data_IF_254131294758
#
_entry.id   IF_254131294758
#
_cell.length_a   1.000
_cell.length_b   1.000
_cell.length_c   1.000
_cell.angle_alpha   90.00
_cell.angle_beta   90.00
_cell.angle_gamma   90.00
#
_symmetry.space_group_name_H-M   'P 1'
#
loop_
_entity.id
_entity.type
_entity.pdbx_description
1 polymer ?
#
# COMPACT_ATOMS: atom_id res chain seq x y z
N UNK A 1 5.97 18.15 14.71
CA UNK A 1 5.55 18.98 13.83
C UNK A 1 6.57 18.90 12.68
N UNK A 2 7.72 19.03 13.18
CA UNK A 2 9.27 19.43 11.83
C UNK A 2 9.39 18.52 10.85
N UNK A 3 9.14 16.79 11.57
CA UNK A 3 8.66 15.97 10.74
C UNK A 3 7.66 16.38 9.40
N UNK A 4 6.27 16.31 9.70
CA UNK A 4 5.78 16.65 8.72
C UNK A 4 5.71 17.57 7.39
N UNK A 5 6.22 18.82 8.01
CA UNK A 5 6.79 19.74 7.39
C UNK A 5 7.72 19.37 6.51
N UNK A 6 8.93 19.04 6.96
CA UNK A 6 9.81 18.58 6.23
C UNK A 6 9.24 17.71 5.11
N UNK A 7 8.30 16.61 5.42
CA UNK A 7 7.40 15.78 4.28
C UNK A 7 6.69 16.73 3.26
N UNK A 8 6.23 17.95 3.68
CA UNK A 8 4.91 18.64 2.85
C UNK A 8 6.22 19.32 1.63
N UNK A 9 7.39 19.71 2.27
CA UNK A 9 8.24 20.40 1.60
C UNK A 9 8.80 19.48 0.56
N UNK A 10 9.14 18.29 0.73
CA UNK A 10 9.98 17.44 -0.16
C UNK A 10 8.85 17.18 -1.56
N UNK A 11 7.46 17.12 -1.11
CA UNK A 11 6.67 16.77 -2.25
C UNK A 11 6.50 17.92 -3.02
N UNK A 12 7.02 19.40 -2.71
CA UNK A 12 7.05 20.76 -3.71
C UNK A 12 7.73 20.09 -5.11
N UNK A 13 8.58 19.41 -5.32
CA UNK A 13 9.67 19.46 -6.29
C UNK A 13 10.46 20.76 -6.59
N UNK A 14 10.35 21.65 -5.87
CA UNK A 14 11.03 22.69 -5.80
C UNK A 14 12.81 22.53 -5.16
N UNK A 15 14.01 23.17 -5.70
CA UNK A 15 15.33 22.86 -5.10
C UNK A 15 15.34 23.12 -3.55
N UNK A 16 14.56 24.57 -3.43
CA UNK A 16 14.23 24.80 -2.26
C UNK A 16 13.43 24.21 -1.37
N UNK A 17 12.52 23.74 -1.54
CA UNK A 17 11.60 23.00 -1.11
C UNK A 17 12.61 21.88 -0.37
N UNK A 18 13.28 21.05 -1.42
CA UNK A 18 13.65 19.93 -1.16
C UNK A 18 14.80 20.25 -0.06
N UNK A 19 15.70 21.35 -0.08
CA UNK A 19 16.99 21.92 0.72
C UNK A 19 16.47 21.71 2.46
N UNK A 20 15.22 22.69 1.89
CA UNK A 20 14.63 23.04 3.35
C UNK A 20 13.97 21.41 4.09
N UNK A 21 13.29 20.95 3.72
CA UNK A 21 12.51 19.66 4.02
C UNK A 21 13.72 18.85 4.78
N UNK A 22 14.66 18.30 4.09
CA UNK A 22 15.65 17.75 4.41
C UNK A 22 16.39 17.84 5.67
N UNK A 23 16.65 19.79 5.66
CA UNK A 23 17.09 20.32 6.93
C UNK A 23 15.98 19.83 7.85
N UNK A 24 15.23 20.23 7.87
CA UNK A 24 14.22 20.16 8.90
C UNK A 24 13.82 18.76 9.30
N UNK A 25 13.39 17.44 8.12
CA UNK A 25 14.02 16.40 8.82
C UNK A 25 15.43 15.61 9.67
N UNK A 26 16.31 16.39 9.16
CA UNK A 26 17.27 16.71 9.77
C UNK A 26 17.94 16.73 11.15
N UNK A 27 17.63 17.54 11.32
CA UNK A 27 17.12 18.23 12.75
C UNK A 27 16.49 17.73 13.67
N UNK A 28 15.14 17.00 13.43
CA UNK A 28 14.13 16.14 14.18
C UNK A 28 14.56 14.66 13.92
N UNK A 29 15.63 14.30 13.34
CA UNK A 29 16.82 12.85 13.05
C UNK A 29 17.58 12.88 14.32
N UNK A 30 18.20 14.49 14.34
CA UNK A 30 18.85 14.79 15.82
C UNK A 30 18.50 14.30 16.83
N UNK A 31 17.68 15.18 17.12
CA UNK A 31 16.82 14.88 18.09
C UNK A 31 16.01 13.81 18.47
N UNK A 32 16.37 12.54 18.00
CA UNK A 32 16.36 10.65 18.03
C UNK A 32 14.59 10.95 17.80
N UNK A 33 13.96 11.97 16.72
CA UNK A 33 12.99 11.37 16.27
C UNK A 33 12.82 10.35 14.89
N UNK A 34 12.62 9.30 15.46
CA UNK A 34 12.87 7.61 14.88
C UNK A 34 12.58 7.77 12.96
N UNK A 35 10.88 8.29 13.39
CA UNK A 35 10.32 8.48 11.76
C UNK A 35 10.71 9.44 11.03
N UNK A 36 11.79 10.82 11.29
CA UNK A 36 12.53 11.45 10.40
C UNK A 36 13.85 10.74 9.87
N UNK A 37 14.25 9.75 10.93
CA UNK A 37 15.32 9.19 10.01
C UNK A 37 15.02 8.40 9.21
N UNK A 38 13.97 7.68 9.34
CA UNK A 38 13.55 6.43 8.54
C UNK A 38 13.26 7.19 7.19
N UNK A 39 12.39 8.08 7.28
CA UNK A 39 12.31 8.92 6.28
C UNK A 39 13.20 9.80 5.17
N UNK A 40 14.03 10.30 5.79
CA UNK A 40 15.37 10.82 5.47
C UNK A 40 16.35 9.34 4.63
N UNK A 41 16.27 8.74 4.99
CA UNK A 41 16.71 7.59 4.59
C UNK A 41 16.16 6.33 3.65
N UNK A 42 14.90 6.69 3.38
CA UNK A 42 14.02 6.34 2.36
C UNK A 42 14.07 7.26 0.87
N UNK A 43 14.19 8.78 1.88
CA UNK A 43 14.58 10.05 0.83
C UNK A 43 15.34 9.88 -0.38
N UNK A 44 16.64 9.55 0.25
CA UNK A 44 18.08 9.05 -0.22
C UNK A 44 18.13 8.24 -1.23
N UNK A 45 17.10 6.78 -0.73
CA UNK A 45 17.15 5.60 -1.67
C UNK A 45 16.73 5.94 -2.71
N UNK A 46 15.32 6.59 -2.49
CA UNK A 46 14.40 7.04 -3.88
C UNK A 46 14.85 7.76 -4.70
N UNK A 47 15.99 8.49 -4.50
CA UNK A 47 16.45 9.41 -6.01
C UNK A 47 17.21 8.04 -6.88
N UNK A 48 17.56 8.50 -7.97
CA UNK A 48 18.08 7.42 -8.90
C UNK A 48 19.78 7.35 -8.34
N UNK A 49 19.92 6.48 -9.18
CA UNK A 49 21.01 5.41 -8.56
C UNK A 49 22.71 6.76 -8.64
N UNK A 50 22.52 7.65 -9.88
CA UNK A 50 23.91 8.39 -9.96
C UNK A 50 23.64 9.61 -9.51
N UNK A 51 22.42 9.88 -8.09
CA UNK A 51 22.40 10.69 -7.63
C UNK A 51 22.14 10.53 -6.28
N UNK A 52 22.28 9.16 -5.79
CA UNK A 52 22.44 8.28 -4.56
C UNK A 52 23.40 8.11 -4.33
N UNK A 53 24.78 7.99 -5.41
CA UNK A 53 26.25 7.81 -5.13
C UNK A 53 26.49 9.06 -4.68
N UNK A 54 26.34 10.52 -5.62
CA UNK A 54 26.82 11.83 -4.78
C UNK A 54 25.98 11.79 -2.64
N UNK A 55 24.77 11.46 -3.07
CA UNK A 55 24.24 11.55 -1.34
C UNK A 55 24.84 10.68 -0.65
N UNK A 56 25.14 9.82 -0.54
CA UNK A 56 25.93 8.35 0.34
C UNK A 56 27.16 9.36 0.24
N UNK A 57 27.53 10.07 0.17
CA UNK A 57 29.04 10.60 0.39
C UNK A 57 28.78 11.96 1.58
N UNK A 58 27.69 12.52 1.32
CA UNK A 58 26.99 13.86 2.03
C UNK A 58 27.31 13.43 4.19
N UNK A 59 27.45 14.20 4.53
CA UNK A 59 27.52 13.84 5.89
C UNK A 59 26.17 13.85 6.76
N UNK A 60 25.45 14.07 6.42
CA UNK A 60 23.90 14.49 6.54
C UNK A 60 23.04 12.96 6.03
N UNK A 61 23.59 12.31 5.13
CA UNK A 61 22.70 10.91 4.49
C UNK A 61 23.91 9.90 5.89
N UNK A 62 25.35 10.27 5.99
CA UNK A 62 26.20 8.87 6.56
C UNK A 62 25.43 9.16 7.97
N UNK A 63 25.17 10.53 8.89
CA UNK A 63 24.87 10.40 10.25
C UNK A 63 23.12 9.91 10.33
N UNK A 64 22.53 9.61 9.15
CA UNK A 64 21.02 9.60 9.55
C UNK A 64 21.43 7.86 9.11
N UNK A 65 22.04 7.57 8.05
CA UNK A 65 21.99 6.06 7.87
C UNK A 65 22.77 5.12 9.12
N UNK A 66 23.80 6.26 10.15
CA UNK A 66 24.02 4.96 10.92
C UNK A 66 22.85 5.30 12.06
N UNK A 67 22.15 5.93 12.20
CA UNK A 67 21.07 6.00 13.19
C UNK A 67 20.38 5.14 13.11
N UNK A 68 19.62 4.82 11.59
CA UNK A 68 18.82 3.99 10.58
C UNK A 68 19.61 2.52 11.15
N UNK A 69 20.67 2.14 11.13
CA UNK A 69 21.23 0.98 11.14
C UNK A 69 21.23 0.60 12.68
N UNK A 70 21.78 1.97 13.54
CA UNK A 70 21.54 1.48 15.31
C UNK A 70 20.24 0.72 15.40
N UNK A 71 19.05 1.59 14.69
CA UNK A 71 17.48 1.30 15.11
C UNK A 71 17.34 -0.42 14.53
N UNK A 72 17.97 -0.66 13.22
CA UNK A 72 17.66 -2.14 12.99
C UNK A 72 18.47 -2.76 13.56
N UNK A 73 19.81 -2.17 13.97
CA UNK A 73 20.56 -3.37 15.38
C UNK A 73 19.60 -3.83 16.46
N UNK A 74 18.65 -2.85 16.83
CA UNK A 74 17.94 -3.28 17.83
C UNK A 74 16.93 -4.05 17.49
N UNK A 75 16.59 -4.33 16.52
CA UNK A 75 15.50 -5.10 15.90
C UNK A 75 14.19 -5.08 16.84
N UNK A 76 13.68 -4.07 17.11
CA UNK A 76 12.37 -4.37 17.84
C UNK A 76 11.37 -3.23 17.17
N UNK A 77 11.67 -2.12 15.66
CA UNK A 77 10.80 -0.99 15.25
C UNK A 77 10.51 -2.00 13.84
N UNK A 78 9.26 -2.19 13.63
CA UNK A 78 8.65 -3.03 12.24
C UNK A 78 8.53 -2.23 11.25
N UNK A 79 8.74 -0.17 11.35
CA UNK A 79 8.83 0.32 9.92
C UNK A 79 10.42 0.13 9.80
N UNK A 80 11.64 0.05 10.62
CA UNK A 80 12.83 0.49 10.42
C UNK A 80 13.28 -1.33 9.49
N UNK A 81 12.74 -2.29 10.02
CA UNK A 81 13.16 -3.43 9.52
C UNK A 81 12.36 -3.84 8.32
N UNK A 82 11.35 -3.27 7.98
CA UNK A 82 10.60 -3.16 6.57
C UNK A 82 11.73 -2.11 5.41
N UNK A 83 11.74 -0.68 6.45
CA UNK A 83 12.98 -0.01 5.35
C UNK A 83 14.12 -1.07 4.78
N UNK A 84 14.47 -1.82 5.92
CA UNK A 84 15.78 -2.57 4.96
C UNK A 84 15.53 -3.58 4.42
N UNK A 85 14.66 -4.12 4.36
CA UNK A 85 14.04 -5.24 3.97
C UNK A 85 13.68 -4.47 2.23
N UNK A 86 12.95 -3.22 1.62
CA UNK A 86 13.24 -2.36 0.98
C UNK A 86 14.17 -2.04 -0.16
N UNK A 87 15.25 -1.96 0.84
CA UNK A 87 16.49 -1.62 0.64
C UNK A 87 17.42 -2.80 -0.17
N UNK A 88 17.01 -4.05 0.84
CA UNK A 88 17.50 -5.33 0.08
C UNK A 88 17.42 -5.58 -1.23
N UNK A 89 15.76 -5.33 -1.12
CA UNK A 89 15.19 -5.94 -2.65
C UNK A 89 15.29 -5.04 -3.76
N UNK A 90 15.82 -4.01 -3.75
CA UNK A 90 15.78 -2.86 -4.48
C UNK A 90 17.82 -3.51 -5.27
N UNK A 91 18.74 -4.24 -4.02
CA UNK A 91 19.99 -4.23 -4.71
C UNK A 91 20.34 -5.30 -5.46
N UNK A 92 20.80 -5.34 -6.17
CA UNK A 92 21.45 -6.20 -7.43
C UNK A 92 22.49 -7.08 -6.62
N UNK A 93 23.06 -6.73 -5.57
CA UNK A 93 23.75 -8.13 -4.90
C UNK A 93 23.16 -9.46 -4.72
N UNK A 94 24.10 -10.61 -5.18
CA UNK A 94 23.65 -11.85 -5.19
C UNK A 94 23.22 -12.20 -3.12
N UNK A 95 21.99 -12.75 -3.67
CA UNK A 95 21.74 -13.12 -1.92
C UNK A 95 20.71 -11.74 -1.43
N UNK A 96 20.91 -10.83 -2.22
CA UNK A 96 19.59 -9.49 -1.74
C UNK A 96 18.30 -10.16 -1.63
N UNK A 97 17.67 -10.82 -2.41
CA UNK A 97 16.47 -11.24 -2.03
C UNK A 97 15.96 -11.87 -1.00
N UNK A 98 16.99 -12.64 -0.42
CA UNK A 98 16.81 -13.52 1.02
C UNK A 98 16.93 -12.58 2.27
N UNK A 99 17.86 -11.61 2.38
CA UNK A 99 18.16 -10.90 3.16
C UNK A 99 16.88 -10.01 3.11
N UNK A 100 16.31 -9.63 2.09
CA UNK A 100 14.65 -8.69 2.34
C UNK A 100 13.70 -9.45 2.95
N UNK A 101 13.48 -10.71 2.37
CA UNK A 101 12.29 -11.91 2.98
C UNK A 101 12.40 -11.53 4.39
N UNK A 102 13.66 -12.09 4.57
CA UNK A 102 14.45 -12.29 6.11
C UNK A 102 14.17 -10.38 7.23
N UNK A 103 14.30 -9.77 6.23
CA UNK A 103 13.95 -8.52 7.05
C UNK A 103 12.60 -8.13 7.50
N UNK A 104 12.06 -8.84 6.10
CA UNK A 104 10.41 -8.48 6.32
C UNK A 104 9.68 -9.17 7.22
N UNK A 105 10.05 -10.71 7.42
CA UNK A 105 9.92 -11.29 8.50
C UNK A 105 10.18 -11.03 9.35
N UNK A 106 11.17 -10.32 9.64
CA UNK A 106 11.91 -9.98 11.59
C UNK A 106 10.82 -8.59 11.45
N UNK A 107 10.60 -7.94 10.34
CA UNK A 107 9.16 -6.63 11.02
C UNK A 107 8.38 -7.25 11.36
N UNK A 108 7.58 -8.35 10.91
CA UNK A 108 6.51 -9.31 11.40
C UNK A 108 6.65 -9.51 12.59
N UNK A 109 7.45 -10.46 13.06
CA UNK A 109 8.02 -10.78 14.86
C UNK A 109 7.96 -9.71 15.35
N UNK A 110 8.72 -8.43 14.96
CA UNK A 110 9.22 -7.44 16.04
C UNK A 110 7.57 -6.54 16.14
N UNK A 111 6.63 -6.55 15.36
CA UNK A 111 5.33 -6.30 16.13
C UNK A 111 4.23 -7.33 16.82
N UNK A 112 4.90 -8.45 16.36
CA UNK A 112 3.94 -9.43 17.43
C UNK A 112 4.71 -9.50 18.83
N UNK A 113 5.62 -9.30 18.99
CA UNK A 113 6.45 -9.46 20.54
C UNK A 113 6.02 -8.21 20.79
N UNK A 114 5.85 -7.12 20.04
CA UNK A 114 5.39 -5.70 21.20
C UNK A 114 4.11 -5.53 21.54
N UNK A 115 2.81 -6.38 20.46
CA UNK A 115 1.90 -6.64 20.87
C UNK A 115 1.50 -7.17 21.93
N UNK A 116 2.26 -8.71 22.67
CA UNK A 116 2.49 -9.34 23.40
C UNK A 116 3.08 -8.63 24.59
N UNK A 117 3.71 -7.87 24.33
CA UNK A 117 4.14 -7.28 25.64
C UNK A 117 3.10 -5.88 26.32
N UNK A 118 2.65 -5.16 25.47
CA UNK A 118 1.59 -4.48 26.17
C UNK A 118 0.16 -5.11 26.40
N UNK A 119 -0.03 -6.23 25.81
CA UNK A 119 -1.05 -7.11 25.83
C UNK A 119 -0.27 -7.79 27.45
N UNK A 120 0.47 -8.27 28.03
CA UNK A 120 0.81 -8.61 29.32
C UNK A 120 0.87 -7.70 30.36
N UNK A 121 1.15 -6.11 29.83
CA UNK A 121 1.03 -4.92 30.96
C UNK A 121 -0.46 -4.27 31.41
N UNK A 122 -1.49 -4.68 30.23
CA UNK A 122 -2.34 -4.53 30.50
C UNK A 122 -3.43 -5.71 31.67
N UNK A 123 -2.73 -6.80 31.42
CA UNK A 123 -3.56 -7.71 32.55
C UNK A 123 -2.62 -7.53 33.60
N UNK A 124 -1.93 -7.36 33.68
CA UNK A 124 -0.91 -6.86 34.97
C UNK A 124 -1.88 -5.44 35.93
N UNK A 125 -1.71 -4.65 35.07
CA UNK A 125 -2.72 -3.57 35.90
C UNK A 125 -4.13 -3.84 36.03
N UNK A 126 -4.40 -4.43 35.11
CA UNK A 126 -6.02 -4.92 35.60
C UNK A 126 -5.64 -6.07 36.93
N UNK A 127 -5.43 -6.87 37.50
CA UNK A 127 -5.07 -7.51 38.42
C UNK A 127 -4.16 -6.71 39.59
N UNK A 128 -3.94 -5.67 39.71
CA UNK A 128 -3.19 -4.97 40.74
C UNK A 128 -4.26 -3.93 40.91
N UNK A 129 -5.42 -3.52 40.41
CA UNK A 129 -6.64 -2.41 40.80
C UNK A 129 -7.71 -3.04 41.14
N UNK A 130 -7.98 -3.97 41.82
CA UNK A 130 -9.53 -4.54 42.94
C UNK A 130 -10.53 -3.40 43.14
N UNK A 131 -12.00 -2.67 42.22
CA UNK A 131 -12.68 -2.09 42.35
C UNK A 131 -13.07 -1.12 42.09
N UNK A 132 -14.23 -0.93 40.96
CA UNK A 132 -15.81 -0.66 40.81
C UNK A 132 -16.43 -0.92 39.88
N UNK A 133 -17.46 -1.92 39.82
CA UNK A 133 -18.45 -1.91 38.68
C UNK A 133 -18.95 -0.49 38.29
N UNK A 134 -19.70 -0.86 37.09
CA UNK A 134 -20.81 0.01 36.66
C UNK A 134 -21.17 -1.12 35.28
N UNK A 135 -22.43 -1.68 35.54
CA UNK A 135 -23.27 -2.05 34.68
C UNK A 135 -24.27 -1.25 33.47
N UNK A 136 -24.54 -1.81 32.63
CA UNK A 136 -25.80 -1.16 31.68
C UNK A 136 -25.42 -0.07 30.72
N UNK A 137 -26.24 0.14 29.60
CA UNK A 137 -27.15 -0.54 28.69
C UNK A 137 -27.00 -0.77 27.40
N UNK A 138 -28.00 -1.54 27.16
CA UNK A 138 -28.29 -1.83 25.77
C UNK A 138 -29.31 -0.66 25.38
N UNK A 139 -28.65 -0.11 24.04
CA UNK A 139 -30.42 0.15 23.18
C UNK A 139 -30.27 -0.47 21.78
N UNK A 140 -31.11 -1.06 21.29
CA UNK A 140 -31.81 -1.00 20.00
C UNK A 140 -32.22 -0.01 19.60
N UNK A 141 -31.99 0.47 17.98
CA UNK A 141 -33.01 0.87 17.26
C UNK A 141 -32.61 0.48 16.32
N UNK A 142 -33.72 -0.27 15.57
CA UNK A 142 -34.41 0.00 14.03
C UNK A 142 -34.82 0.91 13.94
N UNK A 143 -34.59 1.02 12.14
CA UNK A 143 -35.30 1.40 11.59
C UNK A 143 -35.46 0.87 10.30
N UNK A 144 -36.05 0.35 9.95
CA UNK A 144 -36.55 0.09 8.20
C UNK A 144 -37.39 1.12 7.97
N UNK A 145 -36.92 1.19 6.89
CA UNK A 145 -37.77 1.52 6.06
C UNK A 145 -38.05 0.99 4.10
N UNK A 146 -38.50 -0.08 4.40
CA UNK A 146 -38.92 -0.95 2.52
C UNK A 146 -38.77 0.54 1.34
N UNK A 147 -37.81 0.26 0.38
CA UNK A 147 -38.28 0.36 -0.72
C UNK A 147 -36.92 0.01 -1.75
N UNK A 148 -36.74 -0.68 -2.88
CA UNK A 148 -37.54 -0.91 -3.67
C UNK A 148 -37.34 -2.74 -4.17
N UNK A 149 -38.29 -2.93 -4.11
CA UNK A 149 -38.58 -4.43 -4.46
C UNK A 149 -38.67 -4.52 -6.17
N UNK A 150 -37.47 -4.26 -6.51
CA UNK A 150 -37.40 -4.35 -8.41
C UNK A 150 -35.77 -4.85 -8.65
N UNK A 151 -36.04 -6.26 -9.56
CA UNK A 151 -34.89 -7.16 -9.64
C UNK A 151 -33.94 -8.27 -8.93
N UNK A 152 -34.84 -8.98 -7.37
CA UNK A 152 -34.24 -10.15 -6.71
C UNK A 152 -34.00 -11.17 -7.57
N UNK A 153 -33.41 -11.21 -8.72
CA UNK A 153 -33.21 -12.35 -9.18
C UNK A 153 -31.28 -12.98 -9.98
N UNK A 154 -30.82 -11.90 -10.43
CA UNK A 154 -29.54 -11.79 -11.09
C UNK A 154 -28.49 -10.95 -10.25
N UNK A 155 -28.46 -10.56 -9.44
CA UNK A 155 -27.29 -9.78 -8.91
C UNK A 155 -26.83 -10.51 -7.46
N UNK A 156 -25.89 -11.48 -7.41
CA UNK A 156 -25.06 -12.15 -6.77
C UNK A 156 -23.76 -11.12 -6.79
N UNK A 157 -24.03 -9.61 -6.27
CA UNK A 157 -23.07 -8.87 -5.75
C UNK A 157 -21.98 -9.13 -5.05
N UNK A 158 -21.10 -8.88 -5.89
CA UNK A 158 -19.35 -9.69 -5.00
C UNK A 158 -19.41 -9.07 -3.81
N UNK A 159 -19.31 -8.60 -3.02
CA UNK A 159 -18.59 -7.51 -2.17
C UNK A 159 -17.53 -8.17 -0.96
N UNK A 160 -17.00 -6.87 -0.82
CA UNK A 160 -15.79 -7.04 -0.27
C UNK A 160 -16.01 -6.74 1.47
N UNK A 161 -14.90 -7.34 2.22
CA UNK A 161 -15.05 -7.30 3.56
C UNK A 161 -14.10 -5.46 3.45
N UNK A 162 -14.93 -4.99 5.08
CA UNK A 162 -14.76 -3.95 5.11
C UNK A 162 -12.97 -3.41 5.37
N UNK A 163 -12.28 -2.92 5.25
CA UNK A 163 -10.80 -2.97 5.32
C UNK A 163 -10.34 -2.74 7.03
N UNK A 164 -9.16 -2.85 7.05
CA UNK A 164 -8.79 -2.54 8.41
C UNK A 164 -7.72 -1.86 8.39
N UNK A 165 -7.43 -0.51 9.27
CA UNK A 165 -5.64 0.06 9.47
C UNK A 165 -4.86 -0.94 9.83
N UNK A 166 -3.55 -0.37 8.54
CA UNK A 166 -2.60 -0.92 9.07
C UNK A 166 -1.99 -1.04 10.51
N UNK A 167 -1.26 -1.94 11.11
CA UNK A 167 -1.02 -2.61 11.54
C UNK A 167 0.62 -1.75 12.55
N UNK A 168 1.42 -1.25 11.75
CA UNK A 168 2.51 -0.12 11.64
C UNK A 168 2.66 0.28 10.52
N UNK A 169 2.87 1.63 10.27
CA UNK A 169 2.96 2.54 9.48
C UNK A 169 3.51 2.27 7.96
N UNK A 170 4.27 1.39 7.54
CA UNK A 170 4.98 0.50 6.41
C UNK A 170 4.43 -1.16 6.47
N UNK A 171 3.12 -1.63 6.94
CA UNK A 171 2.75 -2.77 6.91
C UNK A 171 2.07 -3.20 5.57
N UNK A 172 1.92 -2.52 4.83
CA UNK A 172 1.85 -2.83 3.19
C UNK A 172 2.91 -2.97 2.79
N UNK A 173 3.86 -1.46 2.74
CA UNK A 173 5.18 -1.77 1.97
C UNK A 173 5.40 -3.40 2.52
N UNK A 174 5.61 -3.87 3.79
CA UNK A 174 6.65 -5.12 3.87
C UNK A 174 5.98 -6.29 3.16
N UNK A 175 4.51 -6.43 3.01
CA UNK A 175 3.61 -7.42 2.41
C UNK A 175 3.53 -7.23 1.27
N UNK A 176 3.63 -6.18 0.44
CA UNK A 176 3.55 -6.24 -0.79
C UNK A 176 5.32 -6.56 -1.43
N UNK A 177 6.44 -5.93 -0.78
CA UNK A 177 7.53 -6.49 -1.05
C UNK A 177 7.80 -7.73 -0.66
N UNK A 178 7.21 -8.34 0.20
CA UNK A 178 7.46 -9.87 0.11
C UNK A 178 6.61 -10.78 -1.07
N UNK A 179 5.83 -10.29 -1.01
CA UNK A 179 4.85 -10.50 -2.45
C UNK A 179 5.71 -10.77 -3.61
N UNK A 180 5.92 -9.75 -4.10
CA UNK A 180 6.65 -8.92 -5.40
C UNK A 180 8.34 -10.08 -5.02
N UNK A 181 8.56 -10.23 -4.76
CA UNK A 181 9.95 -11.34 -4.28
C UNK A 181 9.81 -12.65 -4.66
N UNK A 182 8.35 -13.15 -3.64
CA UNK A 182 7.86 -14.67 -4.09
C UNK A 182 7.06 -15.02 -5.27
N UNK A 183 6.25 -13.93 -6.18
CA UNK A 183 6.07 -14.07 -7.49
C UNK A 183 7.51 -13.89 -8.33
N UNK A 184 8.31 -13.00 -8.24
CA UNK A 184 9.86 -13.23 -8.69
C UNK A 184 10.33 -14.44 -8.89
N UNK A 185 10.30 -15.45 -7.89
CA UNK A 185 11.13 -16.81 -7.51
C UNK A 185 10.50 -17.58 -8.09
N UNK A 186 9.37 -17.52 -8.57
CA UNK A 186 8.20 -18.43 -9.40
C UNK A 186 7.97 -19.82 -8.68
N UNK A 187 8.68 -19.64 -7.31
CA UNK A 187 8.40 -21.09 -6.16
C UNK A 187 7.36 -21.52 -5.73
N UNK A 188 6.65 -19.98 -4.81
CA UNK A 188 5.91 -19.73 -4.13
C UNK A 188 4.28 -19.16 -4.48
N UNK A 189 4.10 -19.06 -5.43
CA UNK A 189 2.62 -18.83 -5.96
C UNK A 189 1.02 -18.44 -5.11
N UNK A 190 1.22 -19.40 -3.96
CA UNK A 190 0.22 -19.29 -3.25
C UNK A 190 0.17 -18.34 -1.75
N UNK A 191 1.99 -18.87 -1.28
CA UNK A 191 2.07 -18.04 -0.34
C UNK A 191 2.18 -16.17 -0.95
N UNK A 192 2.45 -15.60 -2.44
CA UNK A 192 2.53 -14.61 -2.54
C UNK A 192 0.78 -14.14 -3.02
N UNK A 193 -0.22 -14.68 -3.19
CA UNK A 193 -1.45 -14.63 -3.20
C UNK A 193 -2.19 -14.50 -2.22
N UNK A 194 -2.10 -15.28 -0.66
CA UNK A 194 -1.90 -15.04 0.68
C UNK A 194 -1.65 -13.59 0.76
N UNK A 195 -0.48 -12.74 0.41
CA UNK A 195 -0.37 -11.82 1.31
C UNK A 195 -0.71 -10.53 0.21
N UNK A 196 -0.73 -11.10 -1.14
CA UNK A 196 -1.80 -9.61 -1.66
C UNK A 196 -2.87 -9.72 -1.25
N UNK A 197 -3.88 -10.85 -1.03
CA UNK A 197 -5.02 -11.03 -0.45
C UNK A 197 -5.55 -10.35 0.91
N UNK A 198 -4.38 -10.03 1.87
CA UNK A 198 -3.92 -9.45 2.59
C UNK A 198 -3.61 -8.06 2.43
N UNK A 199 -3.36 -7.75 1.40
CA UNK A 199 -2.69 -6.15 0.90
C UNK A 199 -4.21 -5.45 -0.01
N UNK A 200 -4.95 -6.25 -0.55
CA UNK A 200 -5.92 -5.92 -1.32
C UNK A 200 -7.54 -5.55 -0.22
N UNK A 201 -7.80 -6.81 0.72
CA UNK A 201 -8.70 -7.56 1.05
C UNK A 201 -8.92 -6.71 2.34
N UNK A 202 -7.67 -6.87 2.97
CA UNK A 202 -7.60 -6.31 4.61
C UNK A 202 -7.03 -5.21 4.49
N UNK A 203 -6.53 -4.34 3.65
CA UNK A 203 -5.37 -2.81 3.70
C UNK A 203 -5.82 -2.01 2.46
N UNK A 204 -7.12 -2.56 1.68
CA UNK A 204 -7.39 -1.82 0.49
C UNK A 204 -6.72 -0.95 -0.32
N UNK A 205 -5.77 -2.07 -0.63
CA UNK A 205 -4.58 -1.51 -0.90
C UNK A 205 -4.60 -1.74 -2.71
N UNK A 206 -4.42 -0.59 -3.87
CA UNK A 206 -4.93 -1.22 -5.24
C UNK A 206 -3.59 -1.77 -5.65
N UNK A 207 -2.57 -1.94 -5.25
CA UNK A 207 -1.28 -2.54 -6.06
C UNK A 207 -1.74 -4.22 -5.63
N UNK A 208 -2.81 -4.38 -4.62
CA UNK A 208 -2.82 -5.59 -4.26
C UNK A 208 -4.18 -5.92 -4.87
N UNK A 209 -4.83 -5.52 -5.18
CA UNK A 209 -6.38 -5.31 -5.85
C UNK A 209 -5.82 -5.90 -7.62
N UNK A 210 -5.08 -4.85 -8.12
CA UNK A 210 -4.33 -5.31 -9.13
C UNK A 210 -3.93 -6.88 -9.43
N UNK A 211 -2.53 -7.19 -7.90
CA UNK A 211 -2.04 -8.54 -8.65
C UNK A 211 -2.80 -9.26 -8.22
N UNK A 212 -3.51 -9.25 -7.52
CA UNK A 212 -5.12 -10.43 -7.34
C UNK A 212 -5.49 -10.65 -8.38
N UNK A 213 -6.11 -9.69 -9.15
CA UNK A 213 -7.02 -9.73 -10.62
C UNK A 213 -6.00 -10.46 -11.95
N UNK A 214 -4.09 -10.18 -11.48
CA UNK A 214 -3.46 -10.62 -12.30
C UNK A 214 -3.11 -12.30 -12.57
N UNK A 215 -2.93 -13.04 -10.72
CA UNK A 215 -2.81 -14.21 -10.43
C UNK A 215 -3.99 -15.06 -10.21
N UNK A 216 -4.83 -14.58 -9.84
CA UNK A 216 -6.36 -15.64 -10.07
C UNK A 216 -6.13 -16.45 -10.49
N UNK A 217 -6.99 -17.88 -10.70
CA UNK A 217 -7.10 -18.44 -11.77
C UNK A 217 -8.53 -18.14 -12.33
N UNK A 218 -8.44 -19.29 -13.30
CA UNK A 218 -10.31 -19.10 -13.90
C UNK A 218 -10.51 -17.81 -15.20
N UNK A 219 -12.11 -17.70 -15.05
CA UNK A 219 -11.89 -16.98 -16.46
C UNK A 219 -11.59 -15.56 -16.38
N UNK A 220 -11.26 -15.10 -17.66
CA UNK A 220 -10.79 -13.78 -17.96
C UNK A 220 -11.86 -12.27 -17.46
N UNK A 221 -12.88 -12.42 -17.37
CA UNK A 221 -14.46 -12.12 -17.08
C UNK A 221 -15.13 -12.61 -16.11
N UNK A 222 -14.82 -13.18 -15.33
CA UNK A 222 -14.74 -13.57 -13.85
C UNK A 222 -15.36 -12.06 -13.00
N UNK A 223 -16.66 -12.20 -12.63
CA UNK A 223 -17.25 -10.89 -11.84
C UNK A 223 -16.05 -10.64 -10.28
N UNK A 224 -15.78 -11.44 -9.68
CA UNK A 224 -14.55 -11.03 -8.85
C UNK A 224 -13.35 -10.41 -9.58
N UNK A 225 -12.94 -10.69 -10.52
CA UNK A 225 -11.75 -10.37 -11.04
C UNK A 225 -11.95 -8.27 -11.86
N UNK A 226 -13.01 -8.48 -12.24
CA UNK A 226 -13.67 -7.54 -12.22
C UNK A 226 -13.53 -6.56 -11.15
N UNK A 227 -14.29 -6.60 -10.22
CA UNK A 227 -14.42 -6.01 -8.71
C UNK A 227 -12.99 -5.39 -8.45
N UNK A 228 -11.69 -6.38 -8.45
CA UNK A 228 -10.50 -6.12 -7.95
C UNK A 228 -10.33 -5.31 -9.15
N UNK A 229 -10.00 -5.45 -10.56
CA UNK A 229 -9.60 -4.28 -11.37
C UNK A 229 -10.60 -2.92 -10.99
N UNK A 230 -11.64 -2.88 -11.06
CA UNK A 230 -12.33 -1.59 -10.93
C UNK A 230 -11.96 -0.98 -9.51
N UNK A 231 -11.37 -1.29 -8.68
CA UNK A 231 -11.17 -1.26 -7.06
C UNK A 231 -9.54 -0.41 -7.22
N UNK A 232 -8.73 -1.05 -8.28
CA UNK A 232 -7.16 -0.71 -8.33
C UNK A 232 -7.43 0.35 -9.70
N UNK A 233 -8.33 0.61 -10.44
CA UNK A 233 -8.17 1.62 -11.62
C UNK A 233 -8.95 2.84 -10.97
N UNK A 234 -10.22 2.79 -10.10
CA UNK A 234 -10.67 4.19 -9.51
C UNK A 234 -9.61 4.53 -8.47
N UNK A 235 -8.23 4.16 -8.39
CA UNK A 235 -7.47 4.39 -7.22
C UNK A 235 -6.45 5.09 -8.05
N UNK A 236 -6.29 5.40 -9.87
CA UNK A 236 -5.67 5.60 -10.47
C UNK A 236 -4.86 4.92 -10.99
N UNK A 237 -4.74 3.43 -10.95
CA UNK A 237 -3.53 2.69 -11.64
C UNK A 237 -4.25 2.30 -13.23
N UNK A 238 -3.18 2.51 -13.90
CA UNK A 238 -3.37 2.82 -15.48
C UNK A 238 -2.54 1.43 -16.19
N UNK A 239 -2.62 0.77 -15.09
CA UNK A 239 -2.46 -1.06 -15.74
C UNK A 239 -3.66 -1.21 -15.76
N UNK A 240 -4.40 -1.18 -14.32
CA UNK A 240 -5.91 -1.62 -14.52
C UNK A 240 -6.78 -0.92 -15.40
N UNK A 241 -6.64 -0.01 -15.39
CA UNK A 241 -7.18 0.89 -16.58
C UNK A 241 -7.08 -0.15 -17.99
N UNK A 242 -6.15 -0.61 -17.90
CA UNK A 242 -5.86 -0.74 -19.77
C UNK A 242 -6.35 -1.99 -19.49
N UNK A 243 -6.40 -3.36 -18.37
CA UNK A 243 -7.00 -4.60 -18.04
C UNK A 243 -8.48 -4.37 -18.33
N UNK A 244 -9.32 -3.63 -17.82
CA UNK A 244 -10.76 -3.52 -17.74
C UNK A 244 -10.80 -2.88 -19.50
N UNK A 245 -10.29 -2.29 -20.02
CA UNK A 245 -10.55 -1.29 -21.45
C UNK A 245 -10.37 -2.48 -22.38
N UNK A 246 -9.36 -4.11 -22.15
CA UNK A 246 -9.85 -5.12 -22.71
C UNK A 246 -10.66 -5.90 -22.66
N UNK A 247 -10.95 -5.98 -21.43
CA UNK A 247 -11.94 -6.89 -20.83
C UNK A 247 -13.63 -6.13 -21.16
N UNK A 248 -13.74 -5.17 -21.34
CA UNK A 248 -14.66 -4.58 -22.09
C UNK A 248 -14.73 -4.70 -23.57
N UNK A 249 -13.40 -4.48 -24.07
CA UNK A 249 -13.38 -5.22 -25.68
C UNK A 249 -13.89 -6.50 -26.05
N UNK A 250 -13.09 -7.16 -25.25
CA UNK A 250 -13.77 -8.98 -24.79
C UNK A 250 -15.37 -8.76 -24.64
N UNK A 251 -16.03 -8.04 -24.23
CA UNK A 251 -17.00 -8.47 -23.86
C UNK A 251 -17.84 -8.12 -25.23
N UNK A 252 -17.47 -6.34 -25.59
CA UNK A 252 -18.18 -6.05 -26.90
C UNK A 252 -18.17 -7.22 -27.84
N UNK A 253 -17.28 -8.10 -27.75
CA UNK A 253 -16.69 -8.78 -29.16
C UNK A 253 -18.29 -10.16 -29.03
N UNK A 254 -18.69 -10.15 -28.02
CA UNK A 254 -19.35 -12.01 -27.22
C UNK A 254 -20.58 -11.47 -28.75
N UNK A 255 -21.20 -12.89 -28.97
CA UNK A 255 -22.32 -13.14 -29.90
C UNK A 255 -23.84 -12.69 -29.13
N UNK A 256 -23.79 -12.85 -27.62
CA UNK A 256 -25.03 -13.06 -26.87
C UNK A 256 -25.58 -11.86 -26.84
N UNK A 257 -24.61 -10.89 -26.78
CA UNK A 257 -25.13 -9.31 -26.76
C UNK A 257 -26.08 -8.78 -28.09
N UNK A 258 -27.10 -7.91 -27.02
CA UNK A 258 -27.23 -7.00 -28.19
C UNK A 258 -26.63 -6.00 -28.52
N UNK A 259 -26.95 -5.55 -29.93
CA UNK A 259 -26.55 -4.19 -30.22
C UNK A 259 -26.32 -3.13 -29.73
N UNK A 260 -27.20 -2.87 -28.84
CA UNK A 260 -26.84 -1.89 -27.44
C UNK A 260 -25.88 -2.26 -26.57
N UNK A 261 -26.24 -3.31 -26.22
CA UNK A 261 -25.19 -3.64 -25.13
C UNK A 261 -23.57 -3.64 -25.66
N UNK A 262 -23.76 -4.05 -26.85
CA UNK A 262 -22.10 -4.13 -27.42
C UNK A 262 -21.49 -3.03 -28.08
N UNK A 263 -22.65 -1.92 -28.18
CA UNK A 263 -21.96 -0.37 -28.32
C UNK A 263 -21.41 0.35 -26.86
N UNK A 264 -22.38 -0.25 -25.90
CA UNK A 264 -21.64 0.30 -24.35
C UNK A 264 -20.83 -0.13 -24.02
N UNK A 265 -20.34 -1.64 -23.94
CA UNK A 265 -19.00 -2.08 -24.34
C UNK A 265 -17.85 -1.32 -24.95
N UNK A 266 -17.81 -0.74 -26.47
CA UNK A 266 -17.10 -0.74 -26.46
C UNK A 266 -16.95 0.83 -26.84
N UNK A 267 -17.76 1.59 -25.54
CA UNK A 267 -17.71 3.15 -25.56
C UNK A 267 -17.27 2.49 -24.27
N UNK A 268 -17.00 1.84 -23.25
CA UNK A 268 -16.45 1.99 -22.17
C UNK A 268 -14.93 1.37 -21.95
N UNK A 269 -14.45 0.73 -23.27
CA UNK A 269 -13.41 0.20 -23.47
C UNK A 269 -12.54 1.21 -24.10
N UNK A 270 -12.97 2.05 -24.81
CA UNK A 270 -12.44 3.18 -24.87
C UNK A 270 -12.01 4.00 -24.14
N UNK A 271 -13.24 4.15 -23.11
CA UNK A 271 -12.94 5.32 -21.90
C UNK A 271 -12.02 4.95 -21.15
N UNK A 272 -12.00 3.63 -20.90
CA UNK A 272 -10.48 3.20 -19.66
C UNK A 272 -9.21 2.92 -20.45
N UNK A 273 -9.34 2.88 -21.88
CA UNK A 273 -7.93 2.73 -22.61
C UNK A 273 -7.28 4.43 -22.83
N UNK A 274 -8.26 5.24 -23.05
CA UNK A 274 -8.20 6.58 -22.66
C UNK A 274 -7.73 7.04 -21.57
N UNK A 275 -8.20 6.42 -20.28
CA UNK A 275 -7.61 6.42 -18.95
C UNK A 275 -6.21 6.00 -18.89
N UNK A 276 -5.80 4.89 -18.88
CA UNK A 276 -4.73 3.99 -18.83
C UNK A 276 -3.65 4.77 -19.87
N UNK A 277 -3.54 5.22 -21.00
CA UNK A 277 -2.39 5.71 -21.15
C UNK A 277 -2.48 7.55 -20.71
N UNK A 278 -3.29 7.97 -19.68
CA UNK A 278 -3.10 8.91 -18.69
C UNK A 278 -2.60 10.58 -19.43
N UNK A 279 -2.92 10.70 -20.68
CA UNK A 279 -3.04 11.73 -21.44
C UNK A 279 -3.81 13.06 -20.83
N UNK A 280 -4.90 12.56 -20.14
CA UNK A 280 -5.99 13.55 -19.64
C UNK A 280 -5.92 13.88 -17.84
N UNK A 281 -5.36 12.91 -17.41
CA UNK A 281 -4.21 13.59 -16.23
C UNK A 281 -3.22 13.81 -15.86
N UNK A 282 -2.56 13.92 -17.01
CA UNK A 282 -1.13 14.70 -17.41
C UNK A 282 -1.71 16.23 -17.71
N UNK A 283 -2.47 16.35 -18.71
CA UNK A 283 -3.27 17.47 -19.21
C UNK A 283 -3.85 18.30 -17.50
N UNK A 284 -4.28 17.63 -17.19
CA UNK A 284 -5.02 18.11 -15.74
C UNK A 284 -3.75 18.14 -14.28
N UNK A 285 -2.68 17.60 -14.33
CA UNK A 285 -1.73 18.08 -13.64
C UNK A 285 -1.10 19.38 -14.54
N UNK A 286 -0.71 19.59 -15.57
CA UNK A 286 -0.19 20.70 -16.15
C UNK A 286 -1.29 21.80 -16.28
N UNK A 287 -2.07 21.96 -15.91
CA UNK A 287 -3.19 22.73 -16.02
C UNK A 287 -3.16 23.49 -14.78
N UNK A 288 -3.22 22.67 -13.78
CA UNK A 288 -3.32 23.17 -12.11
C UNK A 288 -1.83 23.30 -11.81
N UNK A 289 -0.89 22.57 -12.58
CA UNK A 289 0.50 23.48 -12.00
C UNK A 289 1.05 24.41 -12.69
N UNK A 290 0.62 24.79 -13.54
CA UNK A 290 0.69 25.99 -14.34
C UNK A 290 0.25 27.07 -13.80
N UNK A 291 1.45 28.02 -12.58
CA UNK A 291 1.34 29.09 -12.36
C UNK A 291 2.16 29.49 -10.88
#
# INVERSE_FOLDING_TARGET
MLHWIGILLLSGNTTTGWRLGTHMLRSASELGYTPSTLSLVRVFRSVPPHMFDRAANTVMYREANARFQEIVKAGTDPDALTLQGIIHAKSVEKGSRLKALAAFSQATTAWQTRQRENGSVTKEIAAVVPGKGTQASAATSDCVTNSDAVDAAADRRFTLPPPRQPRWEWEVSCILGQANILVQSRETTEEALKLFKVAALELDNPVGFLMLAKLMDGPRDSPERRVYLLKAAVSGDTEACQELGELEALAAARNDLSQKQRTEHKMLSKEWLRLADGEDLSAFIKANVGD
#
